data_IF_399976685598
#
_entry.id   IF_399976685598
#
_cell.length_a   1.000
_cell.length_b   1.000
_cell.length_c   1.000
_cell.angle_alpha   90.00
_cell.angle_beta   90.00
_cell.angle_gamma   90.00
#
_symmetry.space_group_name_H-M   'P 1'
#
loop_
_entity.id
_entity.type
_entity.pdbx_description
1 polymer ?
#
# COMPACT_ATOMS: atom_id res chain seq x y z
N UNK A 1 12.41 1.04 -2.28
CA UNK A 1 12.28 0.80 -0.77
C UNK A 1 13.17 -0.20 -0.36
N UNK A 2 12.31 -1.37 -1.50
CA UNK A 2 12.60 -2.97 -1.39
C UNK A 2 14.25 -3.26 -0.81
N UNK A 3 14.83 -2.73 -1.93
CA UNK A 3 16.68 -2.69 -2.19
C UNK A 3 17.30 -1.99 -0.77
N UNK A 4 16.92 -0.68 -0.36
CA UNK A 4 17.25 -0.30 0.78
C UNK A 4 16.84 -1.12 2.02
N UNK A 5 16.04 -2.24 2.39
CA UNK A 5 15.56 -2.93 2.94
C UNK A 5 16.23 -4.09 3.09
N UNK A 6 16.57 -4.92 2.18
CA UNK A 6 17.42 -5.94 2.21
C UNK A 6 18.72 -6.28 1.64
N UNK A 7 19.10 -4.78 1.35
CA UNK A 7 20.79 -4.51 1.13
C UNK A 7 21.28 -4.21 2.83
N UNK A 8 22.13 -4.66 3.03
CA UNK A 8 22.95 -4.45 4.25
C UNK A 8 23.85 -2.58 4.43
N UNK A 9 24.07 -2.30 2.91
CA UNK A 9 24.44 -0.66 2.87
C UNK A 9 22.78 -0.49 2.36
N UNK A 10 22.12 -0.52 2.50
CA UNK A 10 20.44 0.20 3.02
C UNK A 10 20.52 1.26 1.09
N UNK A 11 20.29 2.33 1.66
CA UNK A 11 20.15 3.55 0.52
C UNK A 11 21.78 3.32 0.08
N UNK A 12 23.07 3.18 0.34
CA UNK A 12 24.04 3.11 -0.53
C UNK A 12 24.22 1.90 -1.37
N UNK A 13 23.15 0.93 -0.82
CA UNK A 13 22.98 -0.35 -1.99
C UNK A 13 23.33 0.35 -3.71
N UNK A 14 24.43 -0.37 -4.52
CA UNK A 14 24.35 -0.37 -5.72
C UNK A 14 22.89 -0.18 -6.24
N UNK A 15 21.71 -1.17 -6.36
CA UNK A 15 20.72 -1.22 -6.61
C UNK A 15 19.73 -0.14 -6.58
N UNK A 16 19.70 0.08 -5.02
CA UNK A 16 18.92 1.81 -4.95
C UNK A 16 19.62 2.94 -5.47
N UNK A 17 21.08 3.29 -5.53
CA UNK A 17 21.07 4.18 -6.28
C UNK A 17 20.72 4.35 -7.99
N UNK A 18 21.25 3.23 -8.36
CA UNK A 18 20.46 3.47 -9.96
C UNK A 18 18.96 3.31 -9.92
N UNK A 19 18.43 2.83 -8.98
CA UNK A 19 16.97 3.49 -8.95
C UNK A 19 16.63 4.51 -8.83
N UNK A 20 17.39 5.12 -7.86
CA UNK A 20 17.23 6.26 -7.77
C UNK A 20 17.25 7.25 -8.71
N UNK A 21 18.45 7.17 -9.54
CA UNK A 21 18.78 7.54 -10.94
C UNK A 21 17.37 8.04 -11.56
N UNK A 22 17.14 6.54 -12.41
CA UNK A 22 15.65 6.58 -12.79
C UNK A 22 14.82 7.39 -12.11
N UNK A 23 14.27 6.94 -10.87
CA UNK A 23 13.61 8.55 -10.39
C UNK A 23 13.70 9.99 -10.66
N UNK A 24 15.02 10.17 -10.99
CA UNK A 24 15.19 11.60 -10.78
C UNK A 24 15.16 11.74 -12.57
N UNK A 25 15.01 10.81 -13.56
CA UNK A 25 14.73 10.77 -15.19
C UNK A 25 13.08 10.75 -14.86
N UNK A 26 12.68 10.16 -14.50
CA UNK A 26 11.26 10.01 -14.63
C UNK A 26 10.66 11.18 -14.21
N UNK A 27 10.94 12.01 -13.05
CA UNK A 27 10.60 13.26 -12.78
C UNK A 27 10.61 14.58 -13.50
N UNK A 28 11.74 14.61 -14.31
CA UNK A 28 12.66 15.24 -15.30
C UNK A 28 11.72 14.90 -16.74
N UNK A 29 10.45 14.04 -16.99
CA UNK A 29 10.08 13.42 -18.17
C UNK A 29 9.13 14.56 -18.48
N UNK A 30 8.66 15.73 -18.03
CA UNK A 30 8.01 16.78 -18.90
C UNK A 30 8.44 17.61 -19.20
N UNK A 31 9.85 17.54 -18.60
CA UNK A 31 10.73 18.76 -19.66
C UNK A 31 11.44 18.16 -20.82
N UNK A 32 12.44 17.13 -20.37
CA UNK A 32 12.86 16.39 -21.67
C UNK A 32 12.33 15.41 -22.73
N UNK A 33 10.80 14.82 -22.43
CA UNK A 33 10.34 13.83 -23.11
C UNK A 33 10.76 12.81 -22.95
N UNK A 34 12.09 12.52 -22.25
CA UNK A 34 12.51 10.84 -22.07
C UNK A 34 12.17 9.96 -20.92
N UNK A 35 11.60 9.21 -21.22
CA UNK A 35 11.05 8.64 -20.22
C UNK A 35 11.96 7.69 -19.38
N UNK A 36 11.95 7.17 -18.06
CA UNK A 36 12.66 6.46 -17.43
C UNK A 36 12.21 5.13 -17.90
N UNK A 37 13.68 4.40 -17.89
CA UNK A 37 13.34 2.37 -18.16
C UNK A 37 14.06 2.06 -17.39
N UNK A 38 12.99 1.52 -16.08
CA UNK A 38 13.68 0.56 -15.31
C UNK A 38 14.13 -0.79 -15.53
N UNK A 39 15.17 -1.32 -15.25
CA UNK A 39 15.73 -2.27 -15.90
C UNK A 39 15.34 -3.35 -15.11
N UNK A 40 15.47 -4.81 -15.51
CA UNK A 40 14.51 -5.83 -15.50
C UNK A 40 14.97 -6.47 -14.15
N UNK A 41 16.30 -6.55 -13.63
CA UNK A 41 16.75 -6.50 -12.58
C UNK A 41 16.31 -5.95 -11.05
N UNK A 42 16.14 -4.70 -11.71
CA UNK A 42 15.95 -3.57 -10.60
C UNK A 42 13.97 -4.34 -10.03
N UNK A 43 13.29 -5.07 -10.96
CA UNK A 43 11.67 -5.52 -10.89
C UNK A 43 11.50 -6.33 -9.64
N UNK A 44 11.18 -5.61 -8.56
CA UNK A 44 11.02 -6.25 -6.92
C UNK A 44 9.65 -7.18 -7.13
N UNK A 45 10.24 -8.76 -6.88
CA UNK A 45 9.28 -9.47 -6.73
C UNK A 45 8.70 -9.88 -5.43
N UNK A 46 9.15 -9.75 -4.54
CA UNK A 46 8.68 -9.63 -2.54
C UNK A 46 9.02 -8.28 -2.08
N UNK A 47 8.10 -8.21 -1.59
CA UNK A 47 7.82 -6.41 -0.79
C UNK A 47 7.75 -6.35 0.92
N UNK A 48 8.14 -5.53 1.46
CA UNK A 48 8.30 -5.86 3.07
C UNK A 48 6.71 -5.51 3.41
N UNK A 49 6.15 -5.93 4.35
CA UNK A 49 5.32 -6.46 4.97
C UNK A 49 3.80 -5.14 5.61
N UNK A 50 5.54 -3.79 5.63
CA UNK A 50 4.76 -2.88 6.18
C UNK A 50 4.11 -1.86 4.77
N UNK A 51 4.37 -2.03 3.68
CA UNK A 51 4.11 -1.93 2.16
C UNK A 51 2.76 -1.81 2.47
N UNK A 52 2.08 -3.31 3.12
CA UNK A 52 0.58 -3.96 2.85
C UNK A 52 0.18 -4.08 1.57
N UNK A 53 0.63 -5.16 0.85
CA UNK A 53 0.87 -5.11 -0.93
C UNK A 53 0.16 -6.26 -0.61
N UNK A 54 -1.36 -6.89 -0.15
CA UNK A 54 -1.74 -8.31 0.04
C UNK A 54 -2.00 -9.09 -1.20
N UNK A 55 -1.80 -8.89 -2.25
CA UNK A 55 -1.45 -9.65 -3.68
C UNK A 55 0.03 -10.00 -4.32
N UNK A 56 0.46 -9.88 -3.40
CA UNK A 56 2.34 -9.68 -3.77
C UNK A 56 2.38 -10.52 -2.34
N UNK A 57 3.89 -11.25 -2.43
CA UNK A 57 4.80 -12.11 -1.60
C UNK A 57 5.37 -11.30 -0.84
N UNK A 58 5.05 -10.95 0.90
CA UNK A 58 5.58 -10.13 1.81
C UNK A 58 6.83 -11.03 2.06
N UNK A 59 7.78 -10.25 2.78
CA UNK A 59 8.43 -10.65 4.02
C UNK A 59 8.41 -9.94 5.42
N UNK A 60 8.74 -9.98 6.62
CA UNK A 60 9.12 -9.58 7.59
C UNK A 60 9.77 -8.24 7.83
N UNK A 61 10.20 -6.82 7.75
CA UNK A 61 11.23 -6.42 7.51
C UNK A 61 11.69 -5.93 9.19
N UNK A 62 12.97 -6.22 9.86
CA UNK A 62 13.90 -5.55 10.95
C UNK A 62 14.29 -4.53 10.74
N UNK A 63 14.70 -3.68 9.88
CA UNK A 63 14.84 -2.56 10.37
C UNK A 63 13.80 -1.76 10.96
N UNK A 64 14.03 -0.12 10.98
CA UNK A 64 13.38 0.46 11.51
C UNK A 64 12.29 0.96 11.69
N UNK A 65 12.05 1.16 10.60
CA UNK A 65 10.85 1.21 9.87
C UNK A 65 9.34 -0.12 9.94
N UNK A 66 10.03 -0.89 9.25
CA UNK A 66 9.27 -2.43 9.64
C UNK A 66 8.75 -2.78 10.94
N UNK A 67 10.22 -2.03 12.30
CA UNK A 67 10.06 -2.42 13.46
C UNK A 67 8.62 -1.30 14.08
N UNK A 68 8.85 0.08 13.49
CA UNK A 68 7.80 0.94 13.76
C UNK A 68 6.12 0.44 13.30
N UNK A 69 6.39 0.09 12.11
CA UNK A 69 4.76 -0.75 11.27
C UNK A 69 4.48 -1.72 12.33
N UNK A 70 5.19 -3.11 12.83
CA UNK A 70 4.93 -4.37 13.75
C UNK A 70 4.20 -2.97 15.13
N UNK A 71 5.02 -1.98 15.70
CA UNK A 71 4.37 -1.68 16.78
C UNK A 71 3.15 -0.99 16.70
N UNK A 72 3.12 0.51 15.38
CA UNK A 72 2.11 0.67 14.98
C UNK A 72 0.65 -0.05 14.72
N UNK A 73 1.02 -1.30 14.65
CA UNK A 73 -0.17 -2.35 13.93
C UNK A 73 -0.91 -2.64 15.57
N UNK A 74 0.04 -2.78 16.29
CA UNK A 74 -0.37 -3.63 17.89
C UNK A 74 -1.03 -2.31 18.71
N UNK A 75 -0.48 -0.88 18.64
CA UNK A 75 -0.89 0.11 19.44
C UNK A 75 -2.50 0.56 18.58
N UNK A 76 -2.71 0.13 17.15
CA UNK A 76 -3.93 0.89 16.73
C UNK A 76 -4.88 0.53 16.56
N UNK A 77 -6.14 -0.02 17.51
CA UNK A 77 -7.48 -0.69 17.29
C UNK A 77 -8.32 -0.24 16.27
N UNK A 78 -7.85 0.95 15.95
CA UNK A 78 -8.91 1.49 15.12
C UNK A 78 -8.61 0.82 13.73
N UNK A 79 -7.18 0.87 13.16
CA UNK A 79 -7.17 0.19 11.91
C UNK A 79 -7.79 -1.40 12.02
N UNK A 80 -7.49 -2.19 13.07
CA UNK A 80 -8.24 -3.41 12.86
C UNK A 80 -9.97 -3.39 13.13
N UNK A 81 -10.55 -2.62 13.38
CA UNK A 81 -11.77 -2.26 13.45
C UNK A 81 -12.31 -1.98 12.13
N UNK A 82 -11.31 -0.88 12.03
CA UNK A 82 -12.20 -0.23 10.36
C UNK A 82 -11.90 -1.69 9.23
N UNK A 83 -10.75 -2.59 9.23
CA UNK A 83 -10.21 -3.50 8.69
C UNK A 83 -11.53 -4.86 8.75
N UNK A 84 -12.08 -5.15 10.29
CA UNK A 84 -12.88 -5.98 10.21
C UNK A 84 -13.85 -5.48 9.62
N UNK A 85 -14.91 -4.00 10.03
CA UNK A 85 -15.86 -3.84 9.33
C UNK A 85 -16.15 -3.73 7.91
N UNK A 86 -15.02 -3.37 7.23
CA UNK A 86 -14.82 -3.50 5.93
C UNK A 86 -14.90 -5.21 5.36
N UNK A 87 -14.33 -5.86 6.02
CA UNK A 87 -14.16 -7.09 5.67
C UNK A 87 -15.51 -7.84 5.79
N UNK A 88 -16.53 -7.69 7.01
CA UNK A 88 -17.49 -7.57 7.40
C UNK A 88 -18.98 -7.01 6.43
N UNK A 89 -18.41 -6.24 5.81
CA UNK A 89 -19.47 -5.20 5.21
C UNK A 89 -18.88 -6.21 3.93
N UNK A 90 -18.09 -6.04 3.51
CA UNK A 90 -17.50 -6.98 2.10
C UNK A 90 -18.31 -8.61 1.81
N UNK A 91 -18.43 -9.20 3.08
CA UNK A 91 -19.06 -10.80 3.47
C UNK A 91 -20.52 -10.23 3.36
N UNK A 92 -20.90 -9.36 4.35
CA UNK A 92 -22.29 -9.10 3.96
C UNK A 92 -22.64 -8.90 2.92
N UNK A 93 -22.13 -8.37 1.95
CA UNK A 93 -22.76 -7.47 0.84
C UNK A 93 -22.65 -8.94 -0.21
N UNK A 94 -21.95 -10.36 -0.09
CA UNK A 94 -21.83 -11.56 -0.66
C UNK A 94 -22.82 -12.46 -0.46
N UNK A 95 -23.28 -12.06 0.88
CA UNK A 95 -24.35 -12.99 1.50
C UNK A 95 -25.46 -11.86 0.63
N UNK A 96 -25.79 -10.83 0.67
CA UNK A 96 -26.91 -10.49 0.05
C UNK A 96 -26.96 -10.42 -1.27
N UNK A 97 -26.09 -11.03 -1.67
CA UNK A 97 -26.08 -10.76 -3.41
C UNK A 97 -26.22 -12.17 -3.53
N UNK A 98 -25.66 -13.58 -2.69
CA UNK A 98 -26.44 -14.54 -3.09
C UNK A 98 -27.90 -15.23 -2.57
N UNK A 99 -28.27 -14.26 -1.79
CA UNK A 99 -29.35 -14.01 -1.29
C UNK A 99 -30.75 -13.57 -2.48
N UNK A 100 -30.33 -12.48 -2.92
CA UNK A 100 -31.18 -11.93 -3.81
C UNK A 100 -31.10 -11.83 -5.29
N UNK A 101 -29.68 -12.36 -5.42
CA UNK A 101 -29.40 -12.44 -7.21
C UNK A 101 -29.04 -10.88 -7.97
N UNK A 102 -28.93 -9.74 -6.95
CA UNK A 102 -28.91 -8.45 -7.57
C UNK A 102 -27.77 -8.12 -7.03
N UNK A 103 -26.56 -7.58 -8.33
CA UNK A 103 -25.22 -7.20 -8.18
C UNK A 103 -25.90 -5.61 -7.74
N UNK A 104 -25.37 -5.30 -6.11
CA UNK A 104 -24.85 -3.93 -5.80
C UNK A 104 -24.09 -3.61 -6.37
N UNK A 105 -23.84 -2.85 -7.53
CA UNK A 105 -22.50 -2.39 -7.48
C UNK A 105 -21.81 -1.23 -6.66
N UNK A 106 -20.60 -1.35 -5.57
CA UNK A 106 -20.10 -0.58 -4.57
C UNK A 106 -19.78 0.62 -5.10
N UNK A 107 -20.53 1.94 -4.28
CA UNK A 107 -20.23 3.21 -4.50
C UNK A 107 -18.66 3.25 -4.31
N UNK A 108 -17.62 4.07 -5.17
CA UNK A 108 -16.39 4.29 -5.27
C UNK A 108 -16.21 4.89 -3.98
N UNK A 109 -14.81 4.83 -3.20
CA UNK A 109 -14.14 5.72 -1.72
C UNK A 109 -14.52 7.20 -1.96
N UNK A 110 -15.16 8.16 -3.06
CA UNK A 110 -14.97 8.95 -3.12
C UNK A 110 -16.95 9.67 -2.56
N UNK A 111 -17.22 8.55 -1.91
CA UNK A 111 -19.02 8.49 -1.76
C UNK A 111 -18.72 8.85 0.17
N UNK A 112 -17.97 7.99 0.50
CA UNK A 112 -17.93 7.95 1.96
C UNK A 112 -17.30 9.49 2.69
N UNK A 113 -16.51 10.47 2.03
CA UNK A 113 -16.41 11.61 2.73
C UNK A 113 -17.81 12.17 2.76
N UNK A 114 -18.75 11.88 2.50
CA UNK A 114 -20.05 12.45 3.11
C UNK A 114 -20.74 11.97 4.09
N UNK A 115 -20.68 10.87 4.65
CA UNK A 115 -21.16 10.56 5.78
C UNK A 115 -20.17 10.50 6.96
N UNK A 116 -19.26 10.99 7.52
CA UNK A 116 -18.65 11.38 8.28
C UNK A 116 -18.69 12.59 8.77
N UNK A 117 -19.08 13.53 8.08
CA UNK A 117 -18.94 14.93 8.38
C UNK A 117 -19.82 15.38 9.33
N UNK A 118 -20.69 14.22 9.81
CA UNK A 118 -21.78 14.40 10.98
C UNK A 118 -21.94 14.03 12.07
N UNK A 119 -20.12 13.95 12.71
CA UNK A 119 -20.40 13.62 14.21
C UNK A 119 -19.00 14.17 14.97
N UNK A 120 -18.63 15.11 14.09
CA UNK A 120 -17.71 16.51 14.32
C UNK A 120 -18.75 17.95 14.94
N UNK A 121 -19.95 17.86 15.22
CA UNK A 121 -20.62 18.75 15.87
C UNK A 121 -21.30 18.41 17.52
N UNK A 122 -20.41 18.24 18.98
CA UNK A 122 -20.95 18.55 19.60
C UNK A 122 -19.71 19.21 20.78
#
# INVERSE_FOLDING_TARGET
MVFADKEPLKAMSKPWVELAHQFSFAVNFNKTGVPAVIPPHLHVTEYPDFMEKPDKPTYQSHNVIGKLFSRSERHCPAHQLCQVLYKWHASFMTLIWKWTGMKLTCPTPSTLSAITTSWETR
#
